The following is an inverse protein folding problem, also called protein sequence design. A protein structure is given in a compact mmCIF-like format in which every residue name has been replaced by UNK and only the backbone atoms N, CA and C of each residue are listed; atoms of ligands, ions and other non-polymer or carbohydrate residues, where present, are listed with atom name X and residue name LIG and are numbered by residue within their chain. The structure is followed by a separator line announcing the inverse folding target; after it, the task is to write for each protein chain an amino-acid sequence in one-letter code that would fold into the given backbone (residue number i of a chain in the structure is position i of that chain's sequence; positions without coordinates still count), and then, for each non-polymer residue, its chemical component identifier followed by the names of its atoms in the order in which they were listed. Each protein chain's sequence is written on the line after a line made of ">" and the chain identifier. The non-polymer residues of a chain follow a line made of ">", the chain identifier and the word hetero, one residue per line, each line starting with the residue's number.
data_IF_042534021102
#
_entry.id   IF_042534021102
#
_cell.length_a   1.000
_cell.length_b   1.000
_cell.length_c   1.000
_cell.angle_alpha   90.00
_cell.angle_beta   90.00
_cell.angle_gamma   90.00
#
_symmetry.space_group_name_H-M   'P 1'
#
loop_
_entity.id
_entity.type
_entity.pdbx_description
1 polymer ?
#
# COMPACT_ATOMS: atom_id res chain seq x y z
N UNK A 1 -10.26 -21.68 -0.32
CA UNK A 1 -9.13 -22.05 0.47
C UNK A 1 -7.83 -21.56 -0.51
N UNK A 2 -8.19 -22.92 -1.41
CA UNK A 2 -7.04 -23.15 -2.36
C UNK A 2 -7.17 -22.17 -3.54
N UNK A 3 -7.85 -21.82 -3.81
CA UNK A 3 -8.15 -21.19 -5.29
C UNK A 3 -7.29 -19.94 -5.16
N UNK A 4 -8.04 -19.32 -3.72
CA UNK A 4 -7.07 -17.55 -3.48
C UNK A 4 -5.62 -18.09 -3.42
N UNK A 5 -5.01 -18.79 -2.76
CA UNK A 5 -3.72 -19.52 -2.62
C UNK A 5 -3.06 -19.48 -4.53
N UNK A 6 -3.29 -20.32 -5.16
CA UNK A 6 -3.26 -20.25 -6.29
C UNK A 6 -3.03 -19.46 -7.38
N UNK A 7 -4.53 -18.36 -7.21
CA UNK A 7 -4.73 -17.22 -7.98
C UNK A 7 -3.38 -15.99 -7.28
N UNK A 8 -3.13 -16.18 -5.65
CA UNK A 8 -2.22 -15.00 -4.88
C UNK A 8 -0.78 -15.32 -5.81
N UNK A 9 -0.17 -16.63 -6.08
CA UNK A 9 1.08 -17.25 -5.99
C UNK A 9 0.84 -16.84 -7.58
N UNK A 10 0.17 -16.74 -8.16
CA UNK A 10 0.00 -16.69 -10.02
C UNK A 10 0.30 -15.39 -10.27
N UNK A 11 -0.50 -14.36 -9.25
CA UNK A 11 -0.47 -12.74 -9.28
C UNK A 11 0.79 -11.93 -9.26
N UNK A 12 1.94 -13.15 -7.77
CA UNK A 12 2.92 -12.49 -7.39
C UNK A 12 3.97 -12.81 -8.21
N UNK A 13 4.35 -14.12 -9.03
CA UNK A 13 4.73 -14.86 -10.17
C UNK A 13 4.91 -13.74 -11.29
N UNK A 14 3.51 -13.24 -11.99
CA UNK A 14 3.58 -12.19 -12.76
C UNK A 14 3.63 -10.68 -12.75
N UNK A 15 3.98 -10.25 -11.42
CA UNK A 15 4.28 -9.20 -10.59
C UNK A 15 5.57 -9.28 -10.56
N UNK A 16 6.41 -9.97 -10.48
CA UNK A 16 7.89 -10.31 -10.14
C UNK A 16 8.37 -10.50 -11.33
N UNK A 17 8.10 -10.92 -12.61
CA UNK A 17 8.74 -11.03 -13.93
C UNK A 17 9.01 -10.01 -14.55
N UNK A 18 7.73 -9.19 -14.04
CA UNK A 18 7.53 -8.01 -14.68
C UNK A 18 9.00 -6.76 -14.66
N UNK A 19 9.02 -6.18 -13.22
CA UNK A 19 10.41 -5.61 -12.82
C UNK A 19 11.84 -6.53 -13.20
N UNK A 20 12.13 -7.61 -12.83
CA UNK A 20 13.03 -8.45 -13.32
C UNK A 20 13.33 -8.36 -15.10
N UNK A 21 12.72 -8.07 -15.89
CA UNK A 21 12.32 -8.58 -17.16
C UNK A 21 12.66 -6.58 -18.17
N UNK A 22 11.96 -6.02 -17.41
CA UNK A 22 12.48 -4.49 -17.28
C UNK A 22 14.05 -4.21 -17.11
N UNK A 23 14.17 -4.51 -15.66
CA UNK A 23 15.85 -4.47 -15.23
C UNK A 23 16.51 -5.20 -16.08
N UNK A 24 16.18 -5.97 -16.76
CA UNK A 24 16.99 -6.92 -17.68
C UNK A 24 17.08 -6.35 -18.88
N UNK A 25 16.78 -5.70 -19.63
CA UNK A 25 16.57 -4.87 -21.19
C UNK A 25 16.76 -3.58 -20.93
N UNK A 26 16.63 -3.02 -19.31
CA UNK A 26 17.35 -1.56 -19.12
C UNK A 26 19.41 -2.04 -19.11
N UNK A 27 19.41 -3.36 -18.36
CA UNK A 27 20.83 -3.19 -18.33
C UNK A 27 21.38 -3.84 -19.53
N UNK A 28 20.73 -4.48 -20.72
CA UNK A 28 21.04 -5.08 -21.92
C UNK A 28 21.54 -3.70 -22.46
N UNK A 29 20.78 -2.97 -22.65
CA UNK A 29 20.21 -1.80 -23.52
C UNK A 29 21.83 -0.64 -23.04
N UNK A 30 21.86 -0.87 -21.84
CA UNK A 30 23.21 0.19 -21.47
C UNK A 30 24.60 -0.85 -21.74
N UNK A 31 24.79 -1.97 -21.83
CA UNK A 31 25.75 -2.90 -22.04
C UNK A 31 26.31 -2.63 -23.55
N UNK A 32 24.77 -2.83 -24.97
CA UNK A 32 24.98 -2.58 -25.87
C UNK A 32 25.38 -1.69 -26.30
N UNK A 33 24.79 -0.38 -26.06
CA UNK A 33 24.94 1.14 -26.68
C UNK A 33 26.28 1.72 -25.83
N UNK A 34 27.49 1.29 -26.68
CA UNK A 34 29.16 1.99 -25.69
C UNK A 34 28.64 3.92 -25.52
N UNK A 35 28.07 3.87 -26.89
CA UNK A 35 28.06 5.48 -27.11
C UNK A 35 27.31 6.12 -26.11
N UNK A 36 26.33 5.55 -25.64
CA UNK A 36 25.36 6.38 -25.04
C UNK A 36 25.36 7.13 -24.29
N UNK A 37 25.06 8.53 -24.25
CA UNK A 37 24.94 9.96 -23.39
C UNK A 37 24.95 9.74 -22.02
N UNK A 38 25.52 10.83 -21.52
CA UNK A 38 25.47 10.52 -19.76
C UNK A 38 24.07 10.68 -19.34
N UNK A 39 23.79 11.71 -20.14
CA UNK A 39 21.81 11.68 -19.53
C UNK A 39 20.90 10.60 -19.30
N UNK A 40 21.53 10.26 -20.78
CA UNK A 40 20.75 8.45 -20.88
C UNK A 40 20.67 7.51 -20.31
N UNK A 41 22.36 7.43 -19.79
CA UNK A 41 23.01 6.44 -19.01
C UNK A 41 22.22 6.70 -17.38
N UNK A 42 22.38 7.87 -17.08
CA UNK A 42 21.47 8.22 -15.94
C UNK A 42 20.58 7.83 -15.84
N UNK A 43 19.16 8.25 -16.64
CA UNK A 43 18.35 8.02 -16.85
C UNK A 43 17.57 6.37 -16.68
N UNK A 44 18.61 5.75 -17.28
CA UNK A 44 18.42 4.34 -17.62
C UNK A 44 18.66 3.68 -16.02
N UNK A 45 19.49 4.45 -15.40
CA UNK A 45 20.19 3.63 -14.01
C UNK A 45 18.83 4.40 -13.24
N UNK A 46 18.39 5.08 -13.26
CA UNK A 46 17.39 5.66 -12.36
C UNK A 46 15.83 4.42 -12.80
N UNK A 47 15.71 4.65 -13.79
CA UNK A 47 14.50 3.66 -14.26
C UNK A 47 15.31 1.80 -13.50
N UNK A 48 16.11 1.79 -13.39
CA UNK A 48 16.55 0.43 -12.85
C UNK A 48 16.77 0.45 -11.00
N UNK A 49 17.28 1.40 -11.03
CA UNK A 49 17.51 1.30 -9.59
C UNK A 49 15.32 1.67 -8.85
N UNK A 50 14.66 2.07 -9.37
CA UNK A 50 12.99 2.14 -9.22
C UNK A 50 12.21 1.02 -9.66
N UNK A 51 13.08 0.01 -10.45
CA UNK A 51 12.28 -1.19 -10.48
C UNK A 51 12.87 -2.07 -9.47
N UNK A 52 14.02 -2.15 -8.98
CA UNK A 52 14.47 -2.81 -7.78
C UNK A 52 13.66 -2.45 -6.87
N UNK A 53 13.39 -1.06 -6.51
CA UNK A 53 12.76 -0.55 -5.71
C UNK A 53 11.22 -1.92 -5.44
N UNK A 54 11.12 -1.50 -6.52
CA UNK A 54 9.61 -2.32 -6.48
C UNK A 54 9.43 -3.66 -6.52
N UNK A 55 10.96 -4.06 -6.74
CA UNK A 55 11.17 -5.72 -6.71
C UNK A 55 10.72 -5.83 -5.11
N UNK A 56 11.57 -5.22 -4.38
CA UNK A 56 12.03 -5.30 -3.25
C UNK A 56 10.81 -5.07 -2.52
N UNK A 57 9.71 -4.28 -2.74
CA UNK A 57 8.70 -3.91 -2.00
C UNK A 57 7.60 -5.33 -2.38
N UNK A 58 7.23 -5.59 -3.53
CA UNK A 58 6.76 -6.99 -3.45
C UNK A 58 7.10 -8.08 -2.91
N UNK A 59 8.36 -8.35 -2.99
CA UNK A 59 8.96 -9.80 -2.43
C UNK A 59 8.98 -9.69 -0.19
N UNK A 60 8.95 -8.36 0.15
CA UNK A 60 8.63 -7.76 1.45
C UNK A 60 7.12 -7.77 1.74
N UNK A 61 5.87 -7.45 0.82
CA UNK A 61 4.81 -7.78 0.51
C UNK A 61 4.48 -9.62 0.77
N UNK A 62 5.59 -10.37 0.18
CA UNK A 62 5.25 -11.73 0.51
C UNK A 62 5.50 -12.59 1.36
N UNK A 63 6.63 -11.96 2.28
CA UNK A 63 6.75 -12.29 3.20
C UNK A 63 5.47 -11.91 4.58
N UNK A 64 5.81 -10.73 4.29
CA UNK A 64 4.68 -10.49 5.29
C UNK A 64 3.11 -11.14 5.47
N UNK A 65 2.89 -11.59 4.16
CA UNK A 65 1.29 -12.73 3.90
C UNK A 65 1.84 -14.11 4.34
N UNK A 66 3.15 -14.80 4.39
CA UNK A 66 3.63 -15.85 4.19
C UNK A 66 4.06 -15.69 6.15
N UNK A 67 4.31 -14.46 6.86
CA UNK A 67 4.12 -15.05 8.34
C UNK A 67 2.72 -14.48 8.92
N UNK A 68 1.40 -13.92 8.03
CA UNK A 68 0.75 -14.07 8.39
C UNK A 68 -0.57 -15.33 8.06
N UNK A 69 0.01 -15.94 7.32
CA UNK A 69 -0.54 -17.28 6.87
C UNK A 69 0.34 -18.39 8.11
N UNK A 70 1.83 -18.63 7.79
CA UNK A 70 2.37 -19.50 8.59
C UNK A 70 2.00 -19.54 10.11
N UNK A 71 2.26 -17.91 10.79
CA UNK A 71 1.58 -17.86 12.23
C UNK A 71 0.10 -18.59 13.07
N UNK A 72 -0.92 -18.20 12.16
CA UNK A 72 -2.12 -19.10 12.46
C UNK A 72 -2.44 -17.65 13.54
N UNK A 73 -2.36 -16.49 13.13
CA UNK A 73 -2.56 -15.02 13.88
C UNK A 73 -3.17 -15.37 15.37
N UNK A 74 -2.46 -15.46 15.91
CA UNK A 74 -2.92 -15.05 17.90
C UNK A 74 -2.86 -13.60 17.88
N UNK A 75 -4.07 -13.21 17.46
CA UNK A 75 -4.35 -11.67 17.55
C UNK A 75 -4.38 -11.44 19.10
N UNK A 76 -3.77 -10.44 19.82
CA UNK A 76 -3.90 -10.98 21.13
C UNK A 76 -4.50 -9.15 20.81
N UNK A 77 -5.85 -9.40 21.47
CA UNK A 77 -7.33 -8.69 21.20
C UNK A 77 -7.45 -7.85 22.74
N UNK A 78 -7.36 -6.90 22.45
CA UNK A 78 -7.14 -5.83 23.25
C UNK A 78 -8.34 -4.70 23.10
N UNK A 79 -9.18 -3.95 24.20
CA UNK A 79 -9.94 -2.82 24.00
C UNK A 79 -8.94 -1.51 23.02
N UNK A 80 -9.18 -1.41 22.22
CA UNK A 80 -8.25 0.00 21.64
C UNK A 80 -9.16 0.85 21.13
N UNK A 81 -8.67 2.05 21.56
CA UNK A 81 -9.37 3.06 21.03
C UNK A 81 -8.65 3.68 18.96
N UNK A 82 -9.76 2.95 18.09
CA UNK A 82 -8.98 2.96 16.66
C UNK A 82 -8.48 4.25 16.08
N UNK A 83 -8.97 5.17 16.75
CA UNK A 83 -8.23 6.60 16.68
C UNK A 83 -6.61 6.66 16.70
N UNK A 84 -6.58 6.24 17.77
CA UNK A 84 -4.99 6.32 17.87
C UNK A 84 -4.33 5.59 16.99
N UNK A 85 -4.64 4.23 16.10
CA UNK A 85 -4.12 3.56 15.17
C UNK A 85 -4.26 3.97 14.56
N UNK A 86 -5.09 5.15 14.35
CA UNK A 86 -5.33 5.81 12.53
C UNK A 86 -4.40 6.97 12.73
N UNK A 87 -4.60 7.56 13.69
CA UNK A 87 -3.17 8.86 13.86
C UNK A 87 -2.03 8.62 14.19
N UNK A 88 -1.64 7.48 14.85
CA UNK A 88 -0.23 6.53 14.62
C UNK A 88 0.00 6.46 13.26
N UNK A 89 -0.53 5.40 12.18
CA UNK A 89 -0.88 5.89 10.82
C UNK A 89 -0.69 7.04 10.34
N UNK A 90 -1.25 7.67 10.26
CA UNK A 90 -1.17 9.27 10.11
C UNK A 90 0.50 9.94 9.92
N UNK A 91 0.78 10.19 11.42
CA UNK A 91 2.28 10.53 11.38
C UNK A 91 3.00 9.62 10.91
N UNK A 92 3.23 8.55 10.82
CA UNK A 92 3.96 7.84 10.55
C UNK A 92 4.33 8.14 8.81
N UNK A 93 3.26 8.30 8.00
CA UNK A 93 3.08 8.68 6.75
C UNK A 93 3.06 9.68 6.13
N UNK A 94 3.05 10.69 7.10
CA UNK A 94 2.65 11.92 6.66
C UNK A 94 3.97 12.29 6.10
N UNK A 95 5.05 12.25 6.24
CA UNK A 95 6.35 12.94 5.64
C UNK A 95 6.83 12.15 4.07
N UNK A 96 6.31 10.94 4.31
CA UNK A 96 6.12 10.34 2.90
C UNK A 96 5.08 10.89 1.98
N UNK A 97 3.77 11.43 1.92
CA UNK A 97 3.07 12.56 1.50
C UNK A 97 3.57 13.58 1.05
N UNK A 98 3.95 14.33 2.21
CA UNK A 98 4.59 15.39 1.89
C UNK A 98 5.99 15.27 0.93
N UNK A 99 6.80 14.58 0.75
CA UNK A 99 7.80 14.31 0.06
C UNK A 99 7.49 14.34 -1.73
N UNK A 100 6.17 13.23 -1.40
CA UNK A 100 5.11 13.72 -2.85
C UNK A 100 4.47 14.29 -3.36
N UNK A 101 4.08 15.62 -2.37
CA UNK A 101 3.74 16.43 -2.46
C UNK A 101 1.42 15.97 -2.89
N UNK A 102 1.33 15.05 -2.17
CA UNK A 102 -0.07 14.20 -1.74
C UNK A 102 -0.42 14.77 -0.89
N UNK A 103 -1.53 15.66 -0.31
CA UNK A 103 -2.14 16.02 0.90
C UNK A 103 -2.99 15.00 1.01
N UNK A 104 -2.99 14.72 2.13
CA UNK A 104 -3.52 14.15 3.24
C UNK A 104 -4.73 14.60 4.17
N UNK A 105 -6.04 14.41 3.66
CA UNK A 105 -7.26 15.14 4.42
C UNK A 105 -8.33 14.05 5.11
N UNK A 106 -8.57 14.54 6.24
CA UNK A 106 -9.10 13.65 7.54
C UNK A 106 -10.49 13.78 7.84
N UNK A 107 -11.45 13.58 8.17
CA UNK A 107 -12.54 13.25 8.50
C UNK A 107 -12.75 12.46 9.71
N UNK A 108 -12.04 12.26 10.89
CA UNK A 108 -11.89 11.56 12.07
C UNK A 108 -12.74 12.23 13.82
N UNK A 109 -13.90 11.92 14.32
CA UNK A 109 -14.22 12.32 14.92
C UNK A 109 -13.61 12.36 16.26
N UNK A 110 -13.46 12.89 17.34
CA UNK A 110 -13.13 13.50 18.42
C UNK A 110 -13.44 12.58 19.70
N UNK A 111 -14.31 11.41 19.30
CA UNK A 111 -15.27 10.57 19.87
C UNK A 111 -14.30 9.25 20.55
N UNK A 112 -14.46 8.75 20.83
CA UNK A 112 -13.54 7.27 21.24
C UNK A 112 -14.31 6.08 20.27
N UNK A 113 -13.56 5.91 19.80
CA UNK A 113 -14.19 5.12 18.77
C UNK A 113 -13.11 3.39 19.38
N UNK A 114 -13.89 2.93 20.57
CA UNK A 114 -13.41 1.70 21.26
C UNK A 114 -13.89 0.26 20.21
N UNK A 115 -12.92 -0.59 20.08
CA UNK A 115 -13.03 -1.98 19.34
C UNK A 115 -11.87 -2.84 19.76
N UNK A 116 -12.76 -4.18 20.35
CA UNK A 116 -11.30 -5.04 20.41
C UNK A 116 -10.89 -5.69 19.40
N UNK A 117 -9.26 -5.24 19.48
CA UNK A 117 -9.18 -5.93 18.36
C UNK A 117 -7.36 -5.80 18.84
N UNK A 118 -6.12 -6.43 17.76
CA UNK A 118 -5.26 -6.32 18.05
C UNK A 118 -4.55 -5.10 17.14
N UNK A 119 -3.52 -4.07 18.23
CA UNK A 119 -3.28 -2.96 17.62
C UNK A 119 -2.01 -2.93 16.76
N UNK A 120 -1.29 -4.19 16.47
CA UNK A 120 -0.45 -4.12 15.61
C UNK A 120 -0.88 -4.55 14.55
N UNK A 121 -1.70 -5.63 14.19
CA UNK A 121 -2.46 -6.00 13.00
C UNK A 121 -3.11 -4.82 12.16
N UNK A 122 -3.81 -3.95 13.49
CA UNK A 122 -4.73 -2.87 12.52
C UNK A 122 -3.61 -1.69 12.04
N UNK A 123 -2.84 -1.40 13.35
CA UNK A 123 -1.79 -0.24 12.57
C UNK A 123 -0.94 -0.99 11.32
N UNK A 124 -0.70 -1.76 11.22
CA UNK A 124 -0.37 -2.63 9.68
C UNK A 124 -1.51 -2.61 8.54
N UNK A 125 -2.38 -2.88 9.03
CA UNK A 125 -3.52 -2.70 8.15
C UNK A 125 -3.50 -1.31 7.42
N UNK A 126 -3.79 -0.14 8.56
CA UNK A 126 -4.45 0.77 8.12
C UNK A 126 -3.15 1.65 7.38
N UNK A 127 -1.91 1.59 8.06
CA UNK A 127 -0.49 1.94 6.85
C UNK A 127 -0.75 1.46 5.46
N UNK A 128 -0.49 0.42 5.37
CA UNK A 128 -1.19 -0.68 4.15
C UNK A 128 -2.18 -0.03 3.02
N UNK A 129 -2.99 0.62 3.95
CA UNK A 129 -4.30 1.78 2.91
C UNK A 129 -3.53 2.79 3.05
N UNK A 130 -3.22 3.68 3.81
CA UNK A 130 -3.04 4.95 3.19
C UNK A 130 -1.74 5.11 2.58
N UNK A 131 -0.52 4.24 2.50
CA UNK A 131 0.88 3.95 1.86
C UNK A 131 0.18 3.68 0.27
N UNK A 132 -0.63 3.01 0.22
CA UNK A 132 -1.31 2.44 -1.00
C UNK A 132 -1.89 3.69 -1.74
N UNK A 133 -2.68 4.14 -0.84
CA UNK A 133 -3.71 6.00 -1.83
C UNK A 133 -2.38 6.64 -1.87
N UNK A 134 -0.97 6.85 -1.02
CA UNK A 134 -0.02 7.26 -1.77
C UNK A 134 0.69 6.93 -2.96
N UNK A 135 0.75 6.23 -2.79
CA UNK A 135 1.41 5.30 -4.10
C UNK A 135 0.64 5.22 -5.10
N UNK A 136 -0.60 5.05 -5.18
CA UNK A 136 -1.25 5.01 -6.44
C UNK A 136 -2.17 6.10 -7.10
N UNK A 137 -1.48 7.55 -6.10
CA UNK A 137 -2.81 8.44 -6.25
C UNK A 137 -2.23 9.12 -7.43
N UNK A 138 -3.51 9.70 -8.15
CA UNK A 138 -3.80 10.44 -9.26
C UNK A 138 -2.65 12.05 -9.13
N UNK A 139 -2.33 12.45 -10.15
CA UNK A 139 -1.05 13.64 -10.11
C UNK A 139 -2.42 14.98 -9.83
N UNK A 140 -2.14 15.53 -8.68
CA UNK A 140 -2.69 16.50 -8.12
C UNK A 140 -4.17 16.02 -7.49
N UNK A 141 -3.68 14.82 -7.35
CA UNK A 141 -4.95 14.44 -6.45
C UNK A 141 -4.57 14.39 -4.85
N UNK A 142 -5.38 13.97 -4.09
CA UNK A 142 -5.59 14.10 -2.47
C UNK A 142 -5.78 12.33 -2.04
N UNK A 143 -5.58 12.06 -0.87
CA UNK A 143 -5.65 11.20 -0.02
C UNK A 143 -6.70 11.31 1.12
N UNK A 144 -8.15 11.17 0.86
CA UNK A 144 -9.08 11.27 1.68
C UNK A 144 -9.40 10.28 2.84
N UNK A 145 -9.09 10.21 4.18
CA UNK A 145 -9.65 9.10 5.46
C UNK A 145 -10.48 9.95 6.19
N UNK A 146 -11.57 8.65 6.26
CA UNK A 146 -12.49 8.82 7.10
C UNK A 146 -13.09 7.67 7.98
N UNK A 147 -13.43 7.86 9.45
CA UNK A 147 -13.19 7.40 10.60
C UNK A 147 -14.69 7.76 11.28
N UNK A 148 -15.59 6.55 10.93
CA UNK A 148 -16.78 6.89 11.43
C UNK A 148 -17.67 5.32 11.99
N UNK A 149 -18.40 5.45 13.31
CA UNK A 149 -19.16 4.42 13.84
C UNK A 149 -20.20 4.15 12.80
N UNK A 150 -20.33 3.12 12.30
CA UNK A 150 -21.54 2.68 11.50
C UNK A 150 -22.42 2.08 12.24
N UNK A 151 -23.45 2.05 12.68
CA UNK A 151 -24.76 1.78 13.60
C UNK A 151 -25.38 0.67 12.73
N UNK A 152 -25.07 -0.74 13.13
CA UNK A 152 -26.02 -1.56 12.44
C UNK A 152 -27.30 -1.24 12.48
N UNK A 153 -28.25 -0.98 11.48
CA UNK A 153 -29.24 -1.20 10.96
C UNK A 153 -28.62 -1.65 10.08
N UNK A 154 -29.50 -3.45 10.30
CA UNK A 154 -29.57 -3.65 8.49
C UNK A 154 -30.94 -3.65 8.15
N UNK A 155 -30.83 -2.56 7.00
CA UNK A 155 -31.83 -2.67 6.21
C UNK A 155 -30.97 -2.36 4.67
N UNK A 156 -31.23 -3.75 4.38
CA UNK A 156 -31.18 -3.89 2.96
C UNK A 156 -31.98 -2.63 2.13
N UNK A 157 -30.85 -2.14 1.46
CA UNK A 157 -32.11 -0.94 0.35
C UNK A 157 -30.49 -0.83 -0.48
N UNK A 158 -29.94 -1.11 -1.26
CA UNK A 158 -28.67 -0.53 -2.54
C UNK A 158 -29.12 1.19 -2.71
N UNK A 159 -28.14 1.87 -2.18
CA UNK A 159 -28.32 2.87 -2.80
C UNK A 159 -26.20 3.30 -3.42
N UNK A 160 -26.34 3.95 -5.10
CA UNK A 160 -25.53 3.93 -5.93
C UNK A 160 -24.64 5.15 -5.01
N UNK A 161 -23.76 5.22 -4.61
CA UNK A 161 -22.13 5.79 -4.67
C UNK A 161 -22.14 6.84 -6.37
N UNK A 162 -23.06 7.61 -6.86
CA UNK A 162 -23.48 9.04 -7.45
C UNK A 162 -22.83 10.10 -6.89
N UNK A 163 -21.83 10.92 -7.90
CA UNK A 163 -21.59 12.11 -8.17
C UNK A 163 -21.14 13.31 -6.58
N UNK A 164 -20.18 13.92 -6.74
CA UNK A 164 -19.84 15.13 -7.36
C UNK A 164 -18.56 15.82 -7.21
N UNK A 165 -18.37 16.21 -8.52
CA UNK A 165 -17.61 17.58 -8.72
C UNK A 165 -15.53 17.11 -8.44
#
# INVERSE_FOLDING_TARGET
>A
METIRQDFVANVSHELKTPITAIRGLVETMVEDEEMSAENHRSFLKKTMNQTIRLSNIVADLLSLSRLESAGMDLVKEPIDLREVVNGSLAALLPVSEDKGIPIETDISDEAMEILGDWEALFQSVNNLIDNAIKYNSKKGKVWLSLHRKNKKCSDRGTRFRDRY
#
